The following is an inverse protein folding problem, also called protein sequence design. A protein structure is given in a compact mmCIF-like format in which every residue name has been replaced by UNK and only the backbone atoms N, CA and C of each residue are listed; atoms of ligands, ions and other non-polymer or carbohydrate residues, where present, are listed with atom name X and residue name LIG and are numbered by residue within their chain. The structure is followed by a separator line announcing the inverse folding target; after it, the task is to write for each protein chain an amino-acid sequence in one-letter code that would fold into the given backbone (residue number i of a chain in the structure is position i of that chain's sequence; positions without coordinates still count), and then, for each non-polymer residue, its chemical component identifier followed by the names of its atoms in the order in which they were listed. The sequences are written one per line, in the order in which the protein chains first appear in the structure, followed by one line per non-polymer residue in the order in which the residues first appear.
data_IF_547220493816
#
_entry.id   IF_547220493816
#
_cell.length_a   1.000
_cell.length_b   1.000
_cell.length_c   1.000
_cell.angle_alpha   90.00
_cell.angle_beta   90.00
_cell.angle_gamma   90.00
#
_symmetry.space_group_name_H-M   'P 1'
#
loop_
_entity.id
_entity.type
_entity.pdbx_description
1 polymer ?
#
# COMPACT_ATOMS: atom_id res chain seq x y z
N UNK A 1 3.77 -18.84 2.51
CA UNK A 1 2.26 -17.63 2.94
C UNK A 1 2.48 -17.76 1.48
N UNK A 2 0.93 -17.79 1.57
CA UNK A 2 0.00 -17.35 -0.24
C UNK A 2 0.50 -15.71 -0.44
N UNK A 3 0.67 -15.09 -1.27
CA UNK A 3 0.44 -13.92 -1.70
C UNK A 3 -0.85 -13.58 -1.72
N UNK A 4 -1.34 -12.63 -1.22
CA UNK A 4 -3.29 -12.11 -1.20
C UNK A 4 -3.67 -11.53 -2.48
N UNK A 5 -2.58 -10.12 -2.21
CA UNK A 5 -2.96 -9.02 -3.32
C UNK A 5 -1.19 -8.84 -3.68
N UNK A 6 -1.31 -7.88 -4.75
CA UNK A 6 -0.11 -7.07 -5.11
C UNK A 6 -0.87 -5.82 -5.89
N UNK A 7 -0.03 -4.91 -5.32
CA UNK A 7 -0.01 -2.96 -6.13
C UNK A 7 1.43 -2.90 -6.75
N UNK A 8 1.51 -2.28 -7.60
CA UNK A 8 2.38 -1.63 -8.15
C UNK A 8 2.09 0.01 -7.88
N UNK A 9 3.24 0.67 -7.60
CA UNK A 9 3.49 2.19 -7.46
C UNK A 9 4.02 2.63 -6.53
N UNK A 10 3.86 4.15 -6.38
CA UNK A 10 5.10 4.85 -5.48
C UNK A 10 4.55 4.49 -3.93
N UNK A 11 5.58 4.23 -3.01
CA UNK A 11 5.12 4.03 -1.89
C UNK A 11 6.12 5.59 -1.25
N UNK A 12 5.49 6.22 -0.38
CA UNK A 12 6.02 7.29 0.42
C UNK A 12 6.33 6.70 2.06
N UNK A 13 7.44 6.99 2.39
CA UNK A 13 7.68 6.75 3.79
C UNK A 13 7.49 8.16 4.50
N UNK A 14 7.07 7.96 5.48
CA UNK A 14 6.39 9.40 6.18
C UNK A 14 7.23 8.61 8.02
N UNK A 15 7.25 9.65 8.88
CA UNK A 15 7.30 9.39 9.89
C UNK A 15 6.34 8.56 11.23
N UNK A 16 4.84 8.31 10.69
CA UNK A 16 4.19 7.45 11.17
C UNK A 16 3.96 6.34 10.14
N UNK A 17 4.57 6.03 9.31
CA UNK A 17 4.20 4.62 8.31
C UNK A 17 4.45 5.06 6.73
N UNK A 18 3.93 4.36 5.75
CA UNK A 18 4.43 4.42 4.15
C UNK A 18 2.83 4.99 3.90
N UNK A 19 2.88 5.56 2.80
CA UNK A 19 1.79 6.39 1.88
C UNK A 19 1.83 6.31 0.61
N UNK A 20 1.08 6.52 0.19
CA UNK A 20 1.00 6.68 -1.79
C UNK A 20 -0.39 5.79 -2.09
N UNK A 21 -0.40 6.12 -3.42
CA UNK A 21 -1.40 5.39 -4.01
C UNK A 21 -1.78 4.05 -4.25
N UNK A 22 -0.65 3.40 -3.94
CA UNK A 22 -0.32 2.25 -4.25
C UNK A 22 -1.02 1.27 -2.69
N UNK A 23 -0.15 2.25 -1.73
CA UNK A 23 -0.59 2.16 -0.17
C UNK A 23 -2.34 2.25 0.37
N UNK A 24 -2.89 3.11 -0.40
CA UNK A 24 -4.30 3.92 -0.24
C UNK A 24 -4.87 2.21 -0.53
N UNK A 25 -4.44 1.76 -2.11
CA UNK A 25 -5.21 0.71 -2.49
C UNK A 25 -5.07 -0.66 -1.87
N UNK A 26 -3.98 -0.60 -1.47
CA UNK A 26 -3.51 -2.12 -0.23
C UNK A 26 -4.85 -2.05 0.70
N UNK A 27 -4.38 -0.44 1.11
CA UNK A 27 -5.24 -0.44 2.68
C UNK A 27 -6.50 -0.92 3.06
N UNK A 28 -7.04 -1.22 1.73
CA UNK A 28 -8.52 -1.41 1.88
C UNK A 28 -9.15 -3.48 1.99
N UNK A 29 -7.72 -3.87 1.88
CA UNK A 29 -7.54 -5.35 1.91
C UNK A 29 -6.66 -5.72 3.09
N UNK A 30 -5.95 -5.30 3.62
CA UNK A 30 -5.20 -5.64 4.98
C UNK A 30 -5.59 -5.27 6.18
N UNK A 31 -5.16 -5.92 6.80
CA UNK A 31 -5.01 -5.52 8.90
C UNK A 31 -4.78 -5.82 9.39
N UNK A 32 -4.50 -5.59 10.78
CA UNK A 32 -3.36 -5.15 11.83
C UNK A 32 -2.99 -6.96 11.71
N UNK A 33 -1.75 -6.94 12.01
CA UNK A 33 -0.94 -8.27 11.79
C UNK A 33 -0.47 -8.69 10.77
N UNK A 34 -0.97 -8.28 8.91
CA UNK A 34 -0.71 -8.33 8.04
C UNK A 34 0.81 -8.36 7.84
N UNK A 35 1.53 -8.90 7.12
CA UNK A 35 2.92 -8.43 6.33
C UNK A 35 2.82 -7.61 5.08
N UNK A 36 2.92 -6.46 4.68
CA UNK A 36 3.55 -6.00 3.01
C UNK A 36 5.07 -6.32 3.21
N UNK A 37 4.87 -7.09 1.83
CA UNK A 37 6.69 -7.36 1.61
C UNK A 37 6.59 -5.76 0.31
N UNK A 38 7.56 -5.06 0.72
CA UNK A 38 8.44 -3.80 -0.96
C UNK A 38 9.13 -4.64 -1.54
N UNK A 39 9.24 -4.50 -2.66
CA UNK A 39 9.72 -4.86 -3.65
C UNK A 39 10.66 -3.12 -4.09
N UNK A 40 11.72 -3.04 -3.48
CA UNK A 40 12.30 -2.13 -3.73
C UNK A 40 12.77 -1.47 -5.29
N UNK A 41 13.11 -2.42 -6.19
CA UNK A 41 13.82 -2.44 -7.49
C UNK A 41 12.93 -3.68 -8.01
N UNK A 42 11.39 -3.04 -8.02
CA UNK A 42 10.69 -4.25 -9.21
C UNK A 42 11.01 -4.01 -11.09
N UNK A 43 11.45 -3.14 -11.70
CA UNK A 43 12.00 -3.73 -12.60
C UNK A 43 13.54 -4.43 -13.13
N UNK A 44 14.23 -4.91 -11.70
CA UNK A 44 15.25 -5.97 -11.70
C UNK A 44 14.67 -7.48 -11.08
N UNK A 45 15.22 -8.18 -11.49
CA UNK A 45 15.18 -9.50 -11.11
C UNK A 45 16.39 -9.53 -10.17
N UNK A 46 16.21 -10.78 -9.07
CA UNK A 46 16.85 -11.06 -8.17
C UNK A 46 18.69 -11.17 -8.36
N UNK A 47 18.35 -11.71 -9.91
CA UNK A 47 20.26 -11.58 -10.47
C UNK A 47 20.75 -10.64 -11.39
N UNK A 48 19.83 -9.61 -11.84
CA UNK A 48 20.18 -8.37 -11.96
C UNK A 48 20.44 -7.00 -11.13
N UNK A 49 20.10 -7.38 -9.84
CA UNK A 49 19.81 -6.44 -8.88
C UNK A 49 21.11 -6.99 -7.96
N UNK A 50 21.57 -8.12 -8.03
CA UNK A 50 23.11 -8.44 -7.68
C UNK A 50 24.16 -8.55 -8.23
N UNK A 51 24.19 -8.70 -9.86
CA UNK A 51 25.07 -8.19 -10.77
C UNK A 51 25.39 -6.86 -10.43
N UNK A 52 24.55 -5.77 -10.56
CA UNK A 52 24.73 -4.26 -10.37
C UNK A 52 25.45 -3.90 -8.56
N UNK A 53 24.97 -4.68 -7.65
CA UNK A 53 25.00 -4.50 -6.57
C UNK A 53 27.19 -5.33 -6.62
N UNK A 54 27.03 -6.27 -6.82
CA UNK A 54 28.48 -6.93 -7.14
C UNK A 54 29.60 -5.82 -7.83
N UNK A 55 28.90 -5.08 -8.98
CA UNK A 55 29.82 -3.98 -9.86
C UNK A 55 30.12 -2.77 -8.68
N UNK A 56 29.12 -2.51 -7.99
CA UNK A 56 29.41 -1.60 -6.75
C UNK A 56 30.59 -1.91 -5.90
N UNK A 57 30.52 -3.26 -5.48
CA UNK A 57 31.48 -3.72 -4.58
C UNK A 57 32.55 -3.52 -4.94
N UNK A 58 32.62 -3.39 -6.21
CA UNK A 58 34.08 -3.89 -7.19
C UNK A 58 34.43 -2.18 -7.00
N UNK A 59 33.72 -1.37 -7.42
CA UNK A 59 33.84 0.04 -7.77
C UNK A 59 34.21 1.07 -6.15
N UNK A 60 33.62 0.32 -4.97
CA UNK A 60 33.80 0.75 -3.67
C UNK A 60 34.70 0.36 -3.23
N UNK A 61 35.58 -0.49 -3.62
CA UNK A 61 36.56 -1.59 -2.83
C UNK A 61 36.17 -2.21 -1.84
N UNK A 62 34.74 -2.70 -1.76
CA UNK A 62 34.48 -3.68 -0.73
C UNK A 62 32.94 -3.46 -0.55
N UNK A 63 31.88 -4.41 0.10
CA UNK A 63 30.61 -4.34 0.82
C UNK A 63 30.82 -3.82 2.27
N UNK A 64 30.15 -2.93 3.01
CA UNK A 64 30.04 -2.41 4.42
C UNK A 64 28.63 -2.36 4.55
N UNK A 65 28.13 -3.28 5.26
CA UNK A 65 26.23 -3.09 5.46
C UNK A 65 26.11 -2.16 6.66
N UNK A 66 27.52 -2.09 7.43
CA UNK A 66 27.03 -0.82 8.25
C UNK A 66 26.89 0.62 8.34
N UNK A 67 27.42 0.88 6.89
CA UNK A 67 27.75 2.50 6.60
C UNK A 67 26.48 2.75 5.22
N UNK A 68 25.80 3.64 5.97
CA UNK A 68 24.47 3.80 5.22
C UNK A 68 24.62 4.28 3.46
N UNK A 69 26.16 5.07 3.47
CA UNK A 69 25.98 5.84 2.54
C UNK A 69 27.15 4.90 1.26
N UNK A 70 27.17 3.16 1.69
CA UNK A 70 27.02 2.41 0.63
C UNK A 70 26.55 2.49 0.01
N UNK A 71 25.00 2.75 0.10
CA UNK A 71 23.68 3.23 -1.03
C UNK A 71 23.40 4.13 -1.66
N UNK A 72 24.50 5.39 -1.00
CA UNK A 72 23.83 6.69 -1.55
C UNK A 72 23.85 6.59 -3.36
N UNK A 73 22.71 7.60 -3.77
CA UNK A 73 22.59 7.10 -5.22
C UNK A 73 21.52 6.35 -5.62
N UNK A 74 21.52 5.54 -5.11
CA UNK A 74 20.52 3.99 -4.92
C UNK A 74 19.28 4.08 -3.99
N UNK A 75 19.28 4.79 -2.96
CA UNK A 75 18.10 4.64 -2.13
C UNK A 75 18.33 6.36 -0.94
N UNK A 76 17.02 6.71 -0.81
CA UNK A 76 17.13 8.26 -0.29
C UNK A 76 17.79 7.71 1.49
N UNK A 77 18.83 8.80 2.15
CA UNK A 77 19.87 8.61 3.09
C UNK A 77 18.58 8.13 4.34
N UNK A 78 17.90 8.56 4.31
CA UNK A 78 17.18 7.84 5.60
C UNK A 78 16.80 6.18 5.13
N UNK A 79 15.72 5.98 4.08
CA UNK A 79 15.89 4.59 3.88
C UNK A 79 16.93 3.73 3.86
N UNK A 80 18.16 3.90 3.84
CA UNK A 80 19.45 3.30 3.53
C UNK A 80 19.80 2.84 5.16
N UNK A 81 19.63 3.85 5.79
CA UNK A 81 19.65 3.44 7.49
C UNK A 81 18.94 2.26 7.70
N UNK A 82 17.73 2.45 7.59
CA UNK A 82 16.54 1.21 7.71
C UNK A 82 17.34 0.50 7.37
N UNK A 83 17.69 0.07 5.66
CA UNK A 83 18.03 -1.20 5.34
C UNK A 83 19.27 -1.52 5.92
N UNK A 84 20.23 -1.06 6.35
CA UNK A 84 21.56 -1.19 6.84
C UNK A 84 21.08 -1.91 8.43
N UNK A 85 20.13 -0.87 9.39
CA UNK A 85 19.71 -1.68 10.29
C UNK A 85 18.95 -2.96 10.06
N UNK A 86 18.08 -3.47 8.97
CA UNK A 86 17.26 -4.41 9.06
C UNK A 86 18.30 -5.68 8.29
N UNK A 87 19.80 -5.08 7.88
CA UNK A 87 20.91 -6.17 7.36
C UNK A 87 20.97 -6.82 8.64
N UNK A 88 21.84 -5.78 9.35
CA UNK A 88 22.21 -6.25 10.80
C UNK A 88 21.99 -7.19 11.58
N UNK A 89 20.02 -6.96 11.64
CA UNK A 89 19.34 -7.58 12.44
C UNK A 89 18.94 -9.19 11.78
N UNK A 90 18.47 -9.36 10.37
CA UNK A 90 18.60 -10.34 9.78
C UNK A 90 20.01 -10.73 9.70
N UNK A 91 20.85 -10.61 9.60
CA UNK A 91 21.94 -11.29 9.03
C UNK A 91 23.32 -10.51 9.52
N UNK A 92 23.39 -10.82 11.18
CA UNK A 92 24.38 -10.67 12.19
C UNK A 92 25.88 -10.88 11.41
N UNK A 93 26.75 -9.49 11.39
CA UNK A 93 28.12 -9.60 11.30
C UNK A 93 28.41 -10.61 9.63
N UNK A 94 27.33 -10.58 8.97
CA UNK A 94 27.71 -10.78 7.31
C UNK A 94 28.39 -9.83 6.51
N UNK A 95 28.79 -10.15 5.56
CA UNK A 95 29.60 -9.30 4.44
C UNK A 95 28.97 -9.49 2.93
N UNK A 96 28.00 -10.30 2.91
CA UNK A 96 27.56 -11.24 1.82
C UNK A 96 26.02 -10.26 1.31
N UNK A 97 26.43 -9.67 -0.12
CA UNK A 97 25.67 -8.90 -0.89
C UNK A 97 24.61 -9.33 -1.58
N UNK A 98 24.38 -11.05 -1.34
CA UNK A 98 23.28 -11.91 -1.11
C UNK A 98 22.40 -11.16 -0.42
N UNK A 99 22.46 -11.22 0.51
CA UNK A 99 21.53 -11.03 1.69
C UNK A 99 20.67 -9.55 1.55
N UNK A 100 21.44 -8.33 1.07
CA UNK A 100 21.33 -7.59 0.89
C UNK A 100 19.99 -7.24 0.06
N UNK A 101 20.64 -8.24 -1.26
CA UNK A 101 19.50 -8.40 -2.46
C UNK A 101 18.19 -8.91 -2.29
N UNK A 102 18.22 -10.44 -0.61
CA UNK A 102 17.18 -10.72 -0.38
C UNK A 102 16.07 -9.35 0.23
N UNK A 103 16.73 -8.28 1.13
CA UNK A 103 15.92 -7.43 1.59
C UNK A 103 15.32 -6.14 1.05
N UNK A 104 15.82 -6.06 -0.15
CA UNK A 104 15.67 -5.03 -0.71
C UNK A 104 14.61 -5.67 -1.54
N UNK A 105 14.61 -6.90 -2.11
CA UNK A 105 13.44 -7.54 -2.85
C UNK A 105 12.11 -7.72 -1.96
N UNK A 106 12.66 -8.00 -0.70
CA UNK A 106 11.42 -8.17 0.20
C UNK A 106 11.38 -7.80 1.65
N UNK A 107 11.55 -6.00 1.56
CA UNK A 107 11.49 -5.87 2.62
C UNK A 107 10.67 -5.33 3.10
N UNK A 108 9.99 -6.35 4.72
CA UNK A 108 9.25 -6.38 5.26
C UNK A 108 8.37 -5.25 5.92
N UNK A 109 7.55 -5.08 6.16
CA UNK A 109 6.41 -4.18 6.95
C UNK A 109 5.52 -4.86 7.56
N UNK A 110 5.30 -4.50 9.09
CA UNK A 110 4.74 -5.39 10.26
C UNK A 110 3.04 -4.12 10.02
N UNK A 111 2.38 -4.69 9.51
CA UNK A 111 0.93 -3.41 9.97
C UNK A 111 0.36 -3.37 10.84
N UNK A 112 0.35 -2.53 11.95
CA UNK A 112 0.15 -2.22 12.97
C UNK A 112 -1.15 -1.45 12.97
N UNK A 113 -1.88 -0.83 12.06
CA UNK A 113 -2.97 -0.27 11.57
C UNK A 113 -3.08 0.76 10.61
N UNK A 114 -3.90 1.50 10.38
CA UNK A 114 -4.09 2.76 9.75
C UNK A 114 -4.12 4.15 10.68
N UNK A 115 -3.68 5.21 9.85
CA UNK A 115 -3.08 6.30 10.92
C UNK A 115 -5.09 6.92 11.04
N UNK A 116 -4.85 7.74 11.31
CA UNK A 116 -6.20 8.65 12.09
C UNK A 116 -7.27 8.70 10.76
N UNK A 117 -8.74 8.35 11.16
CA UNK A 117 -9.32 8.03 10.29
C UNK A 117 -10.07 9.71 9.70
N UNK A 118 -9.44 10.96 10.49
CA UNK A 118 -9.59 12.21 10.07
C UNK A 118 -8.58 12.89 9.08
N UNK A 119 -7.80 11.84 8.35
CA UNK A 119 -6.98 12.00 7.72
C UNK A 119 -7.31 11.13 5.99
N UNK A 120 -8.34 10.18 6.66
CA UNK A 120 -8.30 9.65 5.35
C UNK A 120 -9.71 9.87 4.00
N UNK A 121 -8.81 9.61 3.23
CA UNK A 121 -9.70 10.20 1.92
C UNK A 121 -11.30 9.10 1.81
N UNK A 122 -11.26 8.17 2.04
CA UNK A 122 -12.27 7.02 2.29
C UNK A 122 -12.61 6.29 3.07
N UNK A 123 -14.03 5.89 3.31
CA UNK A 123 -14.26 5.20 4.60
C UNK A 123 -14.70 3.83 4.14
N UNK A 124 -14.51 3.10 4.59
CA UNK A 124 -14.46 1.48 4.32
C UNK A 124 -15.49 0.94 5.25
N UNK A 125 -17.01 0.51 5.03
CA UNK A 125 -18.18 0.17 5.29
C UNK A 125 -19.22 0.90 4.98
N UNK A 126 -20.54 0.85 5.43
CA UNK A 126 -21.67 1.76 5.58
C UNK A 126 -23.20 0.75 5.02
N UNK A 127 -24.37 1.10 4.53
CA UNK A 127 -25.07 0.27 4.24
C UNK A 127 -24.93 -0.86 3.24
N UNK A 128 -24.88 -1.65 3.69
CA UNK A 128 -25.20 -2.77 2.68
C UNK A 128 -25.71 -2.50 1.37
N UNK A 129 -24.78 -2.93 0.25
CA UNK A 129 -25.87 -2.71 -0.77
C UNK A 129 -27.16 -3.54 -1.81
N UNK A 130 -27.14 -4.65 -0.91
CA UNK A 130 -28.26 -5.47 -0.78
C UNK A 130 -29.58 -4.39 -0.14
N UNK A 131 -29.33 -4.09 0.61
CA UNK A 131 -30.21 -3.21 1.23
C UNK A 131 -30.86 -2.23 0.53
N UNK A 132 -30.48 -1.89 -0.74
CA UNK A 132 -31.17 -0.89 -1.47
C UNK A 132 -31.50 -1.85 -2.94
N UNK A 133 -32.67 -1.10 -3.57
CA UNK A 133 -32.63 -1.98 -4.87
C UNK A 133 -32.44 -1.45 -6.15
N UNK A 134 -31.81 -1.98 -6.58
CA UNK A 134 -30.35 -2.05 -7.85
C UNK A 134 -30.71 -0.30 -8.77
N UNK A 135 -32.11 -0.47 -9.07
CA UNK A 135 -32.34 0.44 -10.31
C UNK A 135 -32.73 1.84 -9.68
N UNK A 136 -32.71 2.24 -8.66
CA UNK A 136 -32.87 3.73 -7.49
C UNK A 136 -32.71 3.91 -6.70
N UNK A 137 -31.71 2.62 -6.27
CA UNK A 137 -30.82 3.03 -4.86
C UNK A 137 -32.23 3.23 -3.22
N UNK A 138 -33.10 2.89 -3.88
CA UNK A 138 -34.12 2.71 -2.52
C UNK A 138 -34.46 1.70 -1.68
N UNK A 139 -34.43 2.46 -0.62
CA UNK A 139 -34.55 1.20 0.44
C UNK A 139 -35.65 0.56 0.36
N UNK A 140 -35.90 -1.08 0.53
CA UNK A 140 -36.65 -1.59 0.56
C UNK A 140 -37.94 -1.84 1.22
N UNK A 141 -37.57 -1.46 2.65
CA UNK A 141 -38.85 -1.86 3.94
C UNK A 141 -38.80 -0.13 4.04
N UNK A 142 -38.41 0.50 4.13
CA UNK A 142 -38.97 1.89 4.52
C UNK A 142 -40.34 2.37 4.43
N UNK A 143 -40.69 2.21 5.91
CA UNK A 143 -42.38 1.83 6.62
C UNK A 143 -43.13 3.18 6.10
N UNK A 144 -42.77 4.68 6.60
CA UNK A 144 -43.52 5.62 5.97
C UNK A 144 -43.25 6.34 4.78
N UNK A 145 -42.17 6.88 4.40
CA UNK A 145 -41.71 7.25 3.31
C UNK A 145 -40.45 6.78 2.08
N UNK A 146 -39.87 6.75 1.09
CA UNK A 146 -39.02 6.60 -0.04
C UNK A 146 -38.13 7.05 0.97
N UNK A 147 -36.94 5.83 1.05
CA UNK A 147 -36.11 6.44 1.13
C UNK A 147 -34.69 6.21 0.35
N UNK A 148 -33.92 6.78 0.07
CA UNK A 148 -32.69 6.72 -0.65
C UNK A 148 -31.17 6.79 -0.59
N UNK A 149 -30.32 5.97 -0.45
CA UNK A 149 -29.39 6.01 -0.14
C UNK A 149 -27.84 5.76 -1.07
N UNK A 150 -26.85 7.09 -1.24
CA UNK A 150 -26.26 6.78 -2.84
C UNK A 150 -24.96 7.28 -1.79
N UNK A 151 -23.51 6.97 -2.72
CA UNK A 151 -22.10 7.79 -2.46
C UNK A 151 -22.17 7.11 -1.56
N UNK A 152 -20.90 7.30 -0.31
CA UNK A 152 -20.18 6.09 0.37
C UNK A 152 -20.87 6.63 1.70
N UNK A 153 -21.99 6.43 1.52
CA UNK A 153 -23.19 5.88 2.81
C UNK A 153 -23.63 4.39 1.76
N UNK A 154 -23.56 3.58 1.32
CA UNK A 154 -23.72 2.38 0.87
C UNK A 154 -21.80 2.02 1.23
N UNK A 155 -21.98 0.58 1.43
CA UNK A 155 -21.00 0.13 1.50
C UNK A 155 -19.86 -0.46 0.31
N UNK A 156 -19.89 0.44 -0.43
CA UNK A 156 -18.89 0.37 -1.66
C UNK A 156 -17.80 1.65 -2.26
N UNK A 157 -16.72 0.75 -2.09
CA UNK A 157 -15.33 1.39 -1.98
C UNK A 157 -14.49 1.30 -3.59
N UNK A 158 -13.89 1.90 -3.92
CA UNK A 158 -12.91 1.79 -5.24
C UNK A 158 -11.78 2.13 -5.27
N UNK A 159 -10.52 1.52 -6.05
CA UNK A 159 -9.27 2.07 -5.80
C UNK A 159 -9.41 3.34 -6.06
N UNK A 160 -8.02 3.94 -5.66
CA UNK A 160 -7.53 5.52 -6.02
C UNK A 160 -7.75 5.89 -7.45
N UNK A 161 -8.43 6.79 -7.98
CA UNK A 161 -8.40 6.99 -9.40
C UNK A 161 -9.73 8.16 -10.30
N UNK A 162 -10.56 8.70 -8.68
CA UNK A 162 -11.90 9.34 -9.12
C UNK A 162 -13.05 8.25 -8.84
N UNK A 163 -12.55 6.98 -8.64
CA UNK A 163 -13.96 6.05 -8.61
C UNK A 163 -15.21 6.39 -7.39
N UNK A 164 -14.48 6.26 -6.60
CA UNK A 164 -15.01 6.85 -5.40
C UNK A 164 -16.32 8.22 -5.83
N UNK A 165 -15.57 9.29 -6.63
CA UNK A 165 -16.36 10.78 -7.15
C UNK A 165 -17.11 10.39 -7.95
N UNK A 166 -16.99 9.55 -9.13
CA UNK A 166 -17.70 9.17 -9.72
C UNK A 166 -18.95 8.04 -9.65
N UNK A 167 -18.97 7.18 -8.69
CA UNK A 167 -20.01 6.56 -8.28
C UNK A 167 -20.80 7.75 -7.11
N UNK A 168 -19.91 8.53 -6.84
CA UNK A 168 -21.29 9.84 -5.30
C UNK A 168 -21.87 9.93 -6.45
N UNK A 169 -21.68 10.85 -7.64
CA UNK A 169 -22.43 11.63 -8.22
C UNK A 169 -23.19 10.36 -9.46
N UNK A 170 -23.00 9.46 -9.98
CA UNK A 170 -23.54 8.63 -10.82
C UNK A 170 -25.08 8.26 -9.76
N UNK A 171 -24.81 7.78 -8.68
CA UNK A 171 -25.30 7.20 -7.73
C UNK A 171 -26.26 8.43 -7.50
N UNK A 172 -25.89 9.20 -6.52
CA UNK A 172 -26.56 10.47 -6.28
C UNK A 172 -27.93 11.18 -7.79
N UNK A 173 -27.37 11.20 -8.88
CA UNK A 173 -28.03 11.12 -10.39
C UNK A 173 -29.10 10.19 -9.97
N UNK A 174 -28.81 9.06 -10.07
CA UNK A 174 -29.82 7.99 -10.23
C UNK A 174 -30.90 7.81 -9.34
N UNK A 175 -30.10 8.26 -7.70
CA UNK A 175 -31.85 8.50 -6.72
C UNK A 175 -32.45 9.42 -6.92
N UNK A 176 -31.67 10.77 -7.35
CA UNK A 176 -32.55 11.69 -7.79
C UNK A 176 -33.62 11.65 -8.60
N UNK A 177 -33.66 10.62 -9.67
CA UNK A 177 -33.86 10.83 -11.48
C UNK A 177 -35.14 9.82 -10.33
N UNK A 178 -35.53 9.07 -9.31
CA UNK A 178 -36.58 8.53 -9.24
C UNK A 178 -37.46 9.35 -8.30
N UNK A 179 -37.18 10.21 -7.93
CA UNK A 179 -38.21 10.80 -7.24
C UNK A 179 -39.28 11.54 -7.98
#
# INVERSE_FOLDING_TARGET
HSELWHEDGEVLFRAFGISGVAVFNLSRRIQRGDTILLDVFPDLSKDELLDMLNQRVELLGGFSPRDPRWLDGMLAPQFSRVVCTAFEQCHPGSHDVIHLVSILKHFKLLVEGTTEERSAQVTRGGVPIESVSAPNLCVSNAADAPLYICGEALDIDADCGGFNLAWAWISGIRAASSL
#
